data_IF_859825435724
#
_entry.id   IF_859825435724
#
_cell.length_a   1.000
_cell.length_b   1.000
_cell.length_c   1.000
_cell.angle_alpha   90.00
_cell.angle_beta   90.00
_cell.angle_gamma   90.00
#
_symmetry.space_group_name_H-M   'P 1'
#
loop_
_entity.id
_entity.type
_entity.pdbx_description
1 polymer ?
#
# COMPACT_ATOMS: atom_id res chain seq x y z
N UNK A 1 -30.10 30.39 46.51
CA UNK A 1 -30.12 30.21 45.42
C UNK A 1 -29.50 30.04 44.22
N UNK A 2 -28.07 29.47 44.81
CA UNK A 2 -27.76 28.46 44.30
C UNK A 2 -27.87 27.70 42.62
N UNK A 3 -27.09 27.68 42.10
CA UNK A 3 -26.63 26.55 41.15
C UNK A 3 -27.70 26.47 40.12
N UNK A 4 -28.51 26.98 39.40
CA UNK A 4 -29.02 26.86 38.11
C UNK A 4 -29.26 27.57 36.91
N UNK A 5 -28.20 28.90 36.80
CA UNK A 5 -28.21 29.12 35.09
C UNK A 5 -26.80 29.64 35.15
N UNK A 6 -25.71 28.24 35.62
CA UNK A 6 -24.27 28.63 34.48
C UNK A 6 -24.51 26.90 34.03
N UNK A 7 -25.39 26.23 34.48
CA UNK A 7 -25.48 24.78 33.91
C UNK A 7 -26.02 24.37 32.84
N UNK A 8 -26.85 25.81 32.20
CA UNK A 8 -27.10 25.26 30.55
C UNK A 8 -25.77 25.37 29.38
N UNK A 9 -24.81 26.01 29.78
CA UNK A 9 -23.51 26.19 28.80
C UNK A 9 -22.48 24.72 29.25
N UNK A 10 -22.84 23.70 29.81
CA UNK A 10 -22.36 22.96 29.78
C UNK A 10 -22.78 21.22 28.68
N UNK A 11 -23.94 21.32 28.35
CA UNK A 11 -24.03 20.24 27.32
C UNK A 11 -23.65 20.14 25.62
N UNK A 12 -22.13 21.42 25.97
CA UNK A 12 -20.88 20.83 24.74
C UNK A 12 -20.10 19.96 24.85
N UNK A 13 -19.84 18.81 24.22
CA UNK A 13 -19.10 17.96 24.72
C UNK A 13 -19.78 16.76 25.16
N UNK A 14 -20.05 15.79 24.06
CA UNK A 14 -20.07 14.22 24.24
C UNK A 14 -20.53 13.10 23.37
N UNK A 15 -20.54 13.56 22.30
CA UNK A 15 -20.74 12.48 21.00
C UNK A 15 -20.13 12.98 20.04
N UNK A 16 -19.03 13.68 19.91
CA UNK A 16 -17.95 13.44 19.23
C UNK A 16 -17.86 11.86 19.38
N UNK A 17 -18.53 10.71 19.28
CA UNK A 17 -17.77 9.57 19.06
C UNK A 17 -16.29 9.54 18.54
N UNK A 18 -15.09 9.59 19.04
CA UNK A 18 -13.99 9.46 18.47
C UNK A 18 -14.57 8.46 17.09
N UNK A 19 -14.61 8.62 16.26
CA UNK A 19 -14.33 7.48 15.28
C UNK A 19 -13.25 6.90 15.34
N UNK A 20 -13.47 5.81 15.77
CA UNK A 20 -12.39 5.06 16.17
C UNK A 20 -11.44 4.71 15.05
N UNK A 21 -10.66 5.45 14.27
CA UNK A 21 -10.08 5.65 13.24
C UNK A 21 -8.95 4.01 13.45
N UNK A 22 -9.32 3.03 13.83
CA UNK A 22 -8.41 2.23 14.68
C UNK A 22 -7.92 0.93 12.91
N UNK A 23 -8.55 1.65 11.37
CA UNK A 23 -8.89 0.54 10.74
C UNK A 23 -7.82 1.07 9.25
N UNK A 24 -8.02 2.20 9.11
CA UNK A 24 -7.46 2.81 7.21
C UNK A 24 -6.25 2.61 7.04
N UNK A 25 -5.55 1.63 7.44
CA UNK A 25 -4.32 0.98 6.87
C UNK A 25 -4.10 0.09 6.16
N UNK A 26 -4.54 0.52 4.42
CA UNK A 26 -3.48 -0.44 3.58
C UNK A 26 -2.69 0.14 3.40
N UNK A 27 -2.00 -1.15 3.07
CA UNK A 27 -0.40 -1.04 2.88
C UNK A 27 0.17 -1.54 1.39
N UNK A 28 1.79 -1.43 1.06
CA UNK A 28 1.95 -2.31 -0.19
C UNK A 28 3.53 -2.61 0.69
N UNK A 29 3.73 -3.73 0.44
CA UNK A 29 5.35 -4.48 0.21
C UNK A 29 5.74 -4.81 -1.13
N UNK A 30 6.55 -4.25 -1.44
CA UNK A 30 7.58 -4.11 -2.63
C UNK A 30 8.94 -5.22 -2.08
N UNK A 31 8.43 -6.64 -2.41
CA UNK A 31 9.93 -7.40 -2.64
C UNK A 31 10.82 -7.88 -3.58
N UNK A 32 11.82 -7.26 -3.16
CA UNK A 32 12.76 -7.27 -4.20
C UNK A 32 13.73 -9.05 -4.77
N UNK A 33 12.98 -10.00 -5.68
CA UNK A 33 13.08 -11.28 -5.88
C UNK A 33 13.69 -11.51 -7.01
N UNK A 34 15.07 -10.69 -7.08
CA UNK A 34 15.66 -10.31 -8.57
C UNK A 34 16.69 -11.95 -7.88
N UNK A 35 17.48 -12.36 -9.18
CA UNK A 35 18.37 -13.28 -9.50
C UNK A 35 19.73 -12.38 -8.43
N UNK A 36 20.72 -13.28 -7.70
CA UNK A 36 22.03 -12.98 -6.94
C UNK A 36 23.23 -12.13 -8.53
N UNK A 37 23.77 -11.46 -8.20
CA UNK A 37 24.73 -10.92 -8.75
C UNK A 37 24.19 -10.52 -9.77
N UNK A 38 22.98 -9.78 -10.14
CA UNK A 38 22.77 -8.70 -10.83
C UNK A 38 22.47 -7.31 -10.51
N UNK A 39 22.64 -5.90 -11.60
CA UNK A 39 22.49 -4.79 -10.69
C UNK A 39 21.10 -4.61 -10.02
N UNK A 40 21.03 -3.54 -8.37
CA UNK A 40 20.53 -3.41 -7.94
C UNK A 40 19.45 -2.13 -8.75
N UNK A 41 18.43 -2.97 -7.86
CA UNK A 41 16.61 -2.24 -7.89
C UNK A 41 16.87 -1.20 -7.52
N UNK A 42 16.27 -0.12 -8.30
CA UNK A 42 16.00 0.90 -7.71
C UNK A 42 14.60 1.31 -8.48
N UNK A 43 13.66 1.30 -7.28
CA UNK A 43 12.14 2.07 -7.87
C UNK A 43 12.39 3.83 -6.72
N UNK A 44 10.97 4.34 -7.37
CA UNK A 44 10.27 5.52 -6.81
C UNK A 44 9.13 5.42 -7.04
N UNK A 45 8.26 5.92 -5.55
CA UNK A 45 6.94 5.76 -5.72
C UNK A 45 6.33 7.00 -4.71
N UNK A 46 4.90 7.59 -5.81
CA UNK A 46 4.35 8.80 -5.27
C UNK A 46 2.99 8.64 -5.47
N UNK A 47 2.05 9.28 -4.67
CA UNK A 47 0.58 9.68 -4.80
C UNK A 47 0.30 11.10 -4.33
N UNK A 48 0.14 11.88 -5.60
CA UNK A 48 0.18 12.97 -5.30
C UNK A 48 1.16 14.12 -4.78
N UNK A 49 0.72 15.22 -3.31
CA UNK A 49 1.41 15.11 -2.59
C UNK A 49 2.59 14.57 -1.66
N UNK A 50 2.49 12.59 -1.46
CA UNK A 50 3.37 11.90 -0.93
C UNK A 50 3.95 11.60 -1.91
N UNK A 51 5.60 11.74 -1.93
CA UNK A 51 6.59 11.25 -2.52
C UNK A 51 7.76 11.16 -1.40
N UNK A 52 7.35 8.79 -1.78
CA UNK A 52 8.34 7.86 -1.17
C UNK A 52 9.37 8.24 -1.25
N UNK A 53 9.93 8.93 -2.21
CA UNK A 53 11.29 8.94 -2.69
C UNK A 53 11.94 7.72 -3.37
N UNK A 54 13.70 7.53 -3.57
CA UNK A 54 14.23 6.05 -4.38
C UNK A 54 14.67 5.65 -3.54
N UNK A 55 14.41 4.37 -3.89
CA UNK A 55 14.92 3.10 -2.73
C UNK A 55 15.24 2.08 -3.34
N UNK A 56 16.58 1.38 -2.88
CA UNK A 56 17.41 0.24 -3.41
C UNK A 56 17.53 -0.60 -2.18
N UNK A 57 16.48 -1.79 -2.84
CA UNK A 57 16.16 -2.37 -1.31
C UNK A 57 17.34 -3.75 -1.74
N UNK A 58 17.75 -4.49 -1.20
CA UNK A 58 18.75 -5.56 -1.36
C UNK A 58 18.05 -6.69 -1.44
N UNK A 59 18.46 -7.68 -2.33
CA UNK A 59 17.86 -8.49 -3.20
C UNK A 59 17.55 -9.71 -1.54
N UNK A 60 16.20 -10.24 -1.67
CA UNK A 60 15.55 -10.77 -1.03
C UNK A 60 14.70 -10.02 0.52
N UNK A 61 14.91 -8.94 0.25
CA UNK A 61 14.47 -7.76 1.00
C UNK A 61 12.79 -7.12 0.63
N UNK A 62 12.59 -6.34 1.42
CA UNK A 62 11.42 -5.98 1.71
C UNK A 62 10.91 -4.38 1.44
N UNK A 63 10.80 -3.48 1.08
CA UNK A 63 10.01 -2.51 1.19
C UNK A 63 8.76 -2.38 1.93
N UNK A 64 8.35 -1.78 2.81
CA UNK A 64 6.65 -1.75 3.58
C UNK A 64 6.68 0.11 3.31
N UNK A 65 5.77 0.20 2.89
CA UNK A 65 4.42 1.31 2.90
C UNK A 65 3.04 1.09 3.55
N UNK A 66 2.86 2.07 4.44
CA UNK A 66 1.46 1.90 5.60
C UNK A 66 0.74 3.11 5.27
N UNK A 67 -0.55 3.21 4.66
CA UNK A 67 -1.26 4.44 4.74
C UNK A 67 -2.50 4.58 4.73
N UNK A 68 -3.19 5.58 4.97
CA UNK A 68 -4.78 6.03 4.82
C UNK A 68 -5.10 6.39 3.66
N UNK A 69 -6.02 5.53 3.09
CA UNK A 69 -6.54 5.49 1.59
C UNK A 69 -8.36 6.12 1.33
N UNK A 70 -8.24 7.14 0.70
CA UNK A 70 -9.10 7.48 0.03
C UNK A 70 -9.84 6.61 -1.43
N UNK A 71 -11.42 6.70 -1.33
CA UNK A 71 -11.40 5.94 -2.94
C UNK A 71 -10.79 7.20 -3.91
N UNK A 72 -9.97 7.92 -3.79
CA UNK A 72 -9.02 8.83 -4.93
C UNK A 72 -7.84 8.51 -4.59
N UNK A 73 -7.52 7.91 -3.45
CA UNK A 73 -5.40 7.88 -3.14
C UNK A 73 -5.24 6.41 -3.97
N UNK A 74 -4.19 6.66 -4.86
CA UNK A 74 -3.45 6.11 -5.66
C UNK A 74 -1.88 6.04 -5.69
N UNK A 75 -1.16 5.39 -5.59
CA UNK A 75 0.54 5.56 -5.25
C UNK A 75 0.83 4.49 -6.84
N UNK A 76 1.53 5.06 -7.49
CA UNK A 76 2.40 4.79 -8.73
C UNK A 76 3.68 4.49 -8.23
N UNK A 77 4.46 3.62 -9.32
CA UNK A 77 5.72 3.80 -9.02
C UNK A 77 6.58 3.14 -10.00
N UNK A 78 7.76 3.64 -10.24
CA UNK A 78 8.45 3.53 -11.25
C UNK A 78 9.78 2.80 -11.16
N UNK A 79 9.99 1.64 -11.35
CA UNK A 79 10.95 0.98 -11.26
C UNK A 79 12.04 0.79 -12.60
N UNK A 80 13.32 0.69 -11.87
CA UNK A 80 14.36 0.06 -12.55
C UNK A 80 15.34 -0.83 -12.56
N UNK A 81 15.80 -1.60 -13.54
CA UNK A 81 16.19 -3.03 -13.21
C UNK A 81 16.96 -3.23 -14.75
N UNK A 82 18.68 -2.95 -14.61
CA UNK A 82 19.15 -3.57 -15.64
C UNK A 82 19.18 -3.28 -17.19
N UNK A 83 18.63 -2.18 -17.21
CA UNK A 83 18.19 -1.48 -18.51
C UNK A 83 16.76 -1.59 -19.09
N UNK A 84 15.90 -2.36 -17.92
CA UNK A 84 14.72 -2.33 -18.04
C UNK A 84 14.03 -1.25 -16.91
N UNK A 85 12.81 -0.79 -17.29
CA UNK A 85 11.71 0.97 -17.04
C UNK A 85 10.75 -0.34 -17.07
N UNK A 86 9.63 0.45 -16.01
CA UNK A 86 8.36 -0.36 -15.58
C UNK A 86 7.87 0.80 -14.53
N UNK A 87 7.13 1.70 -15.09
CA UNK A 87 5.77 2.05 -14.44
C UNK A 87 4.24 1.95 -14.53
N UNK A 88 3.74 1.57 -13.09
CA UNK A 88 2.58 1.39 -13.10
C UNK A 88 1.72 1.89 -11.38
N UNK A 89 0.45 1.86 -11.37
CA UNK A 89 0.11 1.84 -9.97
C UNK A 89 -0.13 0.60 -9.28
N UNK A 90 0.82 0.93 -8.07
CA UNK A 90 1.22 -0.01 -7.01
C UNK A 90 -0.10 -0.05 -6.19
N UNK A 91 -0.99 0.91 -6.28
CA UNK A 91 -2.07 0.67 -5.74
C UNK A 91 -3.67 2.35 -6.20
N UNK A 92 -4.39 1.31 -6.49
CA UNK A 92 -5.29 2.69 -7.08
C UNK A 92 -7.06 2.56 -6.63
N UNK A 93 -7.22 1.30 -5.64
CA UNK A 93 -8.70 1.12 -5.20
C UNK A 93 -8.94 0.49 -3.50
N UNK A 94 -9.27 1.16 -3.15
CA UNK A 94 -9.62 0.64 -1.93
C UNK A 94 -10.41 -0.71 -1.50
N UNK A 95 -10.71 -1.32 -2.56
CA UNK A 95 -11.74 -2.56 -2.93
C UNK A 95 -10.71 -3.59 -2.80
N UNK A 96 -9.30 -3.39 -2.94
CA UNK A 96 -8.13 -4.55 -3.65
C UNK A 96 -7.06 -3.78 -3.68
N UNK A 97 -6.51 -3.66 -4.59
CA UNK A 97 -5.14 -2.97 -4.99
C UNK A 97 -4.99 -2.53 -6.11
N UNK A 98 -4.95 -2.97 -6.75
CA UNK A 98 -5.85 -2.53 -8.39
C UNK A 98 -6.80 -2.66 -9.12
N UNK A 99 -7.61 -2.09 -10.11
CA UNK A 99 -8.62 -2.60 -10.60
C UNK A 99 -8.76 -3.31 -11.91
N UNK A 100 -7.35 -3.52 -11.90
CA UNK A 100 -6.58 -4.48 -13.38
C UNK A 100 -5.79 -5.29 -13.13
N UNK A 101 -5.90 -5.64 -11.60
CA UNK A 101 -4.93 -7.17 -11.03
C UNK A 101 -6.22 -7.87 -10.45
N UNK A 102 -5.60 -8.86 -10.50
CA UNK A 102 -6.10 -10.34 -9.48
C UNK A 102 -5.86 -10.83 -8.31
N UNK A 103 -6.61 -10.58 -7.67
CA UNK A 103 -6.45 -9.81 -5.99
C UNK A 103 -8.54 -10.23 -6.11
N UNK A 104 -8.66 -11.08 -4.36
CA UNK A 104 -9.63 -10.89 -3.68
C UNK A 104 -10.20 -9.52 -3.54
N UNK A 105 -11.90 -9.63 -3.16
CA UNK A 105 -11.83 -8.18 -2.69
C UNK A 105 -12.07 -8.14 -1.15
N UNK A 106 -11.57 -6.91 -0.88
CA UNK A 106 -10.98 -6.30 0.69
C UNK A 106 -9.53 -6.60 0.99
N UNK A 107 -8.52 -7.11 -0.24
CA UNK A 107 -7.14 -7.00 0.34
C UNK A 107 -6.77 -5.79 0.54
N UNK A 108 -6.11 -5.73 1.90
CA UNK A 108 -5.61 -4.63 2.71
C UNK A 108 -4.43 -4.08 2.27
N UNK A 109 -3.48 -5.57 1.92
CA UNK A 109 -1.89 -5.74 1.78
C UNK A 109 -1.73 -6.27 0.98
N UNK A 110 -1.05 -5.34 -0.13
CA UNK A 110 -0.88 -5.87 -1.38
C UNK A 110 0.84 -5.80 -1.45
N UNK A 111 1.58 -7.27 -2.03
CA UNK A 111 2.04 -7.40 -2.13
C UNK A 111 2.98 -7.42 -3.54
N UNK A 112 4.13 -6.92 -3.86
CA UNK A 112 4.47 -6.75 -4.90
C UNK A 112 6.00 -6.97 -5.55
N UNK A 113 5.77 -8.65 -6.11
CA UNK A 113 6.93 -9.47 -6.49
C UNK A 113 7.85 -9.01 -7.52
N UNK A 114 8.91 -8.15 -7.46
CA UNK A 114 10.09 -7.79 -8.25
C UNK A 114 10.61 -8.56 -8.99
N UNK A 115 10.67 -9.48 -10.13
CA UNK A 115 11.38 -10.40 -10.94
C UNK A 115 12.06 -10.11 -12.15
N UNK A 116 13.28 -10.82 -12.60
CA UNK A 116 13.56 -10.77 -13.51
C UNK A 116 12.54 -10.75 -14.88
N UNK A 117 11.40 -11.56 -15.01
CA UNK A 117 10.70 -11.99 -15.95
C UNK A 117 9.69 -10.62 -15.91
N UNK A 118 9.55 -9.90 -14.80
CA UNK A 118 8.40 -9.12 -14.69
C UNK A 118 7.92 -9.05 -13.42
N UNK A 119 6.56 -8.09 -13.01
CA UNK A 119 6.30 -7.93 -11.80
C UNK A 119 4.48 -8.81 -11.15
N UNK A 120 4.61 -9.27 -10.47
CA UNK A 120 3.92 -10.15 -9.93
C UNK A 120 3.05 -9.27 -8.96
N UNK A 121 1.97 -9.34 -8.57
CA UNK A 121 0.46 -9.09 -7.76
C UNK A 121 0.25 -10.29 -6.88
N UNK A 122 0.56 -10.13 -5.26
CA UNK A 122 0.18 -11.12 -4.39
C UNK A 122 -0.74 -10.66 -3.36
N UNK A 123 -1.34 -11.32 -2.67
CA UNK A 123 -2.12 -11.32 -1.54
C UNK A 123 -1.92 -12.36 -0.36
N UNK A 124 -1.64 -12.38 0.33
CA UNK A 124 -1.93 -13.18 1.64
C UNK A 124 -3.21 -14.59 1.89
N UNK A 125 -3.30 -15.56 1.16
CA UNK A 125 -4.10 -16.79 1.57
C UNK A 125 -4.26 -17.28 2.70
N UNK A 126 -5.18 -17.08 3.75
CA UNK A 126 -5.47 -17.55 4.93
C UNK A 126 -5.51 -19.14 5.02
N UNK A 127 -6.01 -19.70 3.89
CA UNK A 127 -6.57 -21.24 3.48
C UNK A 127 -4.96 -21.93 3.72
N UNK A 128 -4.03 -21.46 2.67
CA UNK A 128 -2.45 -22.37 2.70
C UNK A 128 -1.67 -21.05 3.52
N UNK A 129 -2.07 -20.14 4.12
CA UNK A 129 -0.75 -19.59 4.92
C UNK A 129 0.33 -19.06 4.66
N UNK A 130 -0.41 -18.00 2.81
CA UNK A 130 1.25 -18.01 2.13
C UNK A 130 0.39 -16.99 1.52
N UNK A 131 1.39 -16.06 0.73
CA UNK A 131 1.80 -15.30 -0.28
C UNK A 131 1.11 -15.43 -1.82
N UNK A 132 0.28 -15.62 -2.33
CA UNK A 132 0.06 -15.94 -3.47
C UNK A 132 0.17 -14.86 -4.60
N UNK A 133 0.84 -15.60 -5.76
CA UNK A 133 1.55 -14.14 -6.30
C UNK A 133 0.78 -14.86 -7.84
N UNK A 134 0.51 -13.92 -8.84
CA UNK A 134 0.48 -13.61 -10.30
C UNK A 134 0.72 -12.34 -11.00
N UNK A 135 1.42 -13.30 -12.04
CA UNK A 135 1.24 -12.37 -12.75
C UNK A 135 0.96 -10.76 -13.37
N UNK A 136 1.68 -9.88 -13.07
CA UNK A 136 1.00 -8.48 -13.52
C UNK A 136 1.10 -7.85 -14.73
N UNK A 137 2.48 -7.35 -14.64
CA UNK A 137 3.20 -7.32 -15.62
C UNK A 137 4.82 -7.67 -16.54
N UNK A 138 4.94 -7.48 -17.21
CA UNK A 138 6.48 -7.77 -17.99
C UNK A 138 6.76 -6.27 -18.07
N UNK A 139 8.23 -6.34 -18.08
CA UNK A 139 9.34 -5.49 -17.63
C UNK A 139 8.92 -4.46 -19.04
#
# INVERSE_FOLDING_TARGET
MVYFLVKVLFTLQLFIIPYNIHGCKPSFDIHNDLPKNTPQLKFHCASGDDDLGYHYPPIGSDFHWSFCATPSTLFFCHFWWNGKDLSFDVFNTVFGCVTDGHVPDDVVNCHWQVKADGINLGYFDYDVKQIIYTKYRDW
#
